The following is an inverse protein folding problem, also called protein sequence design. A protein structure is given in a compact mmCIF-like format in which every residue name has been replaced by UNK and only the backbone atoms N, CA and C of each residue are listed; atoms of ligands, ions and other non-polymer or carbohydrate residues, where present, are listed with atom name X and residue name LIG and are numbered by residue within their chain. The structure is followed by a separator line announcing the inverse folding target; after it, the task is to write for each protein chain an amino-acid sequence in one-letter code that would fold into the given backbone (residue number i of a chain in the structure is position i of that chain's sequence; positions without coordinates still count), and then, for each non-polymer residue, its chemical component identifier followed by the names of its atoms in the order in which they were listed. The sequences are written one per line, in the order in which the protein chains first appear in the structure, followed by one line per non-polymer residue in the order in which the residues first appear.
data_IF_127242996516
#
_entry.id   IF_127242996516
#
_cell.length_a   1.000
_cell.length_b   1.000
_cell.length_c   1.000
_cell.angle_alpha   90.00
_cell.angle_beta   90.00
_cell.angle_gamma   90.00
#
_symmetry.space_group_name_H-M   'P 1'
#
loop_
_entity.id
_entity.type
_entity.pdbx_description
1 polymer ?
#
# COMPACT_ATOMS: atom_id res chain seq x y z
N UNK A 1 -46.91 3.32 -22.27
CA UNK A 1 -45.54 3.63 -22.25
C UNK A 1 -44.47 4.39 -21.08
N UNK A 2 -44.62 3.51 -20.25
CA UNK A 2 -43.91 4.20 -19.06
C UNK A 2 -42.26 4.49 -19.88
N UNK A 3 -41.70 5.25 -19.48
CA UNK A 3 -39.99 5.94 -19.67
C UNK A 3 -39.55 5.32 -18.80
N UNK A 4 -38.41 4.47 -19.49
CA UNK A 4 -37.56 4.04 -18.56
C UNK A 4 -36.49 5.25 -18.10
N UNK A 5 -36.86 5.81 -16.98
CA UNK A 5 -35.78 6.48 -16.66
C UNK A 5 -34.87 5.98 -15.84
N UNK A 6 -33.87 5.46 -16.64
CA UNK A 6 -32.79 4.93 -15.89
C UNK A 6 -31.68 6.08 -15.11
N UNK A 7 -31.40 5.64 -13.93
CA UNK A 7 -30.83 6.96 -13.39
C UNK A 7 -29.75 7.34 -13.89
N UNK A 8 -29.59 8.61 -14.08
CA UNK A 8 -28.73 9.13 -15.09
C UNK A 8 -27.34 9.24 -14.42
N UNK A 9 -26.24 8.43 -14.90
CA UNK A 9 -24.93 8.57 -14.22
C UNK A 9 -24.61 9.76 -13.70
N UNK A 10 -24.66 9.65 -12.51
CA UNK A 10 -23.97 11.49 -11.98
C UNK A 10 -22.69 11.84 -12.64
N UNK A 11 -23.20 13.17 -13.28
CA UNK A 11 -23.11 13.75 -14.22
C UNK A 11 -22.01 15.21 -14.09
N UNK A 12 -21.65 14.50 -12.74
CA UNK A 12 -19.99 15.41 -11.68
C UNK A 12 -19.26 14.96 -11.92
N UNK A 13 -18.17 16.27 -13.19
CA UNK A 13 -16.95 15.77 -13.34
C UNK A 13 -16.89 13.95 -14.25
N UNK A 14 -16.46 14.27 -15.61
CA UNK A 14 -15.76 13.50 -16.75
C UNK A 14 -15.53 12.29 -16.47
N UNK A 15 -15.76 11.05 -14.80
CA UNK A 15 -15.26 10.30 -14.41
C UNK A 15 -16.06 8.95 -14.68
N UNK A 16 -17.47 8.77 -15.17
CA UNK A 16 -18.21 8.22 -14.39
C UNK A 16 -18.06 7.23 -15.73
N UNK A 17 -17.49 7.29 -16.87
CA UNK A 17 -17.02 6.23 -17.50
C UNK A 17 -15.64 5.50 -17.49
N UNK A 18 -15.42 6.31 -16.67
CA UNK A 18 -13.86 5.45 -16.11
C UNK A 18 -14.34 4.85 -14.90
N UNK A 19 -15.14 5.26 -13.86
CA UNK A 19 -15.71 5.03 -12.26
C UNK A 19 -16.69 3.79 -13.09
N UNK A 20 -17.20 3.79 -13.92
CA UNK A 20 -18.20 2.36 -14.73
C UNK A 20 -17.08 1.20 -14.81
N UNK A 21 -16.06 1.08 -15.73
CA UNK A 21 -15.25 0.50 -16.01
C UNK A 21 -14.54 -0.11 -14.97
N UNK A 22 -14.33 0.68 -13.63
CA UNK A 22 -13.49 0.13 -12.79
C UNK A 22 -14.63 -0.71 -11.80
N UNK A 23 -15.71 -0.51 -12.30
CA UNK A 23 -16.70 -1.22 -11.59
C UNK A 23 -17.30 -2.56 -12.04
N UNK A 24 -16.86 -2.57 -13.14
CA UNK A 24 -16.75 -3.89 -13.74
C UNK A 24 -15.95 -4.77 -14.14
N UNK A 25 -14.43 -4.26 -13.42
CA UNK A 25 -13.47 -4.81 -13.05
C UNK A 25 -13.17 -4.82 -11.75
N UNK A 26 -14.30 -5.03 -10.66
CA UNK A 26 -13.98 -5.36 -9.33
C UNK A 26 -13.60 -6.32 -8.70
N UNK A 27 -14.25 -7.44 -9.19
CA UNK A 27 -13.95 -8.99 -9.58
C UNK A 27 -12.56 -9.47 -10.36
N UNK A 28 -11.66 -9.69 -9.29
CA UNK A 28 -10.20 -10.00 -9.82
C UNK A 28 -10.48 -11.09 -10.03
N UNK A 29 -9.61 -11.73 -11.36
CA UNK A 29 -9.62 -13.05 -11.76
C UNK A 29 -8.36 -13.94 -11.52
N UNK A 30 -8.11 -14.80 -11.47
CA UNK A 30 -6.85 -15.88 -10.81
C UNK A 30 -5.85 -15.67 -10.93
N UNK A 31 -5.05 -14.69 -12.35
CA UNK A 31 -3.98 -14.95 -12.38
C UNK A 31 -3.87 -12.84 -11.72
N UNK A 32 -4.63 -12.26 -11.66
CA UNK A 32 -4.89 -11.22 -10.96
C UNK A 32 -4.70 -11.11 -9.31
N UNK A 33 -4.78 -12.59 -9.14
CA UNK A 33 -5.30 -13.01 -7.92
C UNK A 33 -3.68 -13.25 -7.35
N UNK A 34 -3.25 -14.25 -8.13
CA UNK A 34 -1.79 -14.70 -7.93
C UNK A 34 -0.65 -13.89 -7.97
N UNK A 35 -1.01 -12.28 -8.76
CA UNK A 35 0.05 -11.48 -8.68
C UNK A 35 0.30 -10.96 -7.41
N UNK A 36 -1.08 -10.75 -6.72
CA UNK A 36 -0.90 -9.96 -5.62
C UNK A 36 -0.40 -10.85 -4.67
N UNK A 37 0.07 -12.01 -4.61
CA UNK A 37 0.72 -12.64 -3.87
C UNK A 37 2.51 -12.27 -3.40
N UNK A 38 2.67 -11.82 -4.72
CA UNK A 38 4.17 -11.34 -4.99
C UNK A 38 4.41 -10.67 -3.59
N UNK A 39 3.76 -9.31 -3.65
CA UNK A 39 4.16 -8.39 -2.44
C UNK A 39 4.33 -8.96 -1.01
N UNK A 40 3.66 -9.76 -0.91
CA UNK A 40 3.75 -10.33 0.57
C UNK A 40 5.13 -11.43 0.39
N UNK A 41 5.42 -11.83 -0.50
CA UNK A 41 6.54 -12.79 -0.30
C UNK A 41 7.50 -12.16 -0.30
N UNK A 42 8.46 -10.59 -1.36
CA UNK A 42 8.74 -9.51 -0.92
C UNK A 42 9.03 -9.37 0.70
N UNK A 43 7.94 -8.79 0.94
CA UNK A 43 7.52 -8.34 2.33
C UNK A 43 7.97 -8.56 3.38
N UNK A 44 8.03 -9.83 3.25
CA UNK A 44 7.92 -10.98 4.02
C UNK A 44 9.51 -11.06 4.46
N UNK A 45 10.06 -11.60 2.97
CA UNK A 45 11.74 -11.36 2.76
C UNK A 45 12.52 -10.25 3.47
N UNK A 46 11.92 -9.41 3.32
CA UNK A 46 12.99 -8.25 3.50
C UNK A 46 12.62 -8.05 5.07
N UNK A 47 11.26 -8.17 5.72
CA UNK A 47 11.15 -8.05 6.94
C UNK A 47 12.28 -9.35 7.91
N UNK A 48 12.00 -10.30 7.55
CA UNK A 48 13.29 -11.17 7.80
C UNK A 48 14.73 -10.73 7.88
N UNK A 49 14.83 -10.53 6.28
CA UNK A 49 16.50 -9.72 6.33
C UNK A 49 16.43 -8.48 7.51
N UNK A 50 16.04 -7.81 7.46
CA UNK A 50 15.64 -6.67 8.83
C UNK A 50 15.81 -7.11 9.90
N UNK A 51 15.17 -8.37 10.51
CA UNK A 51 15.10 -9.02 12.23
C UNK A 51 16.73 -9.95 11.80
N UNK A 52 17.07 -10.14 10.70
CA UNK A 52 18.82 -10.68 11.27
C UNK A 52 19.66 -9.84 11.11
N UNK A 53 19.95 -8.58 10.58
CA UNK A 53 20.53 -7.54 10.71
C UNK A 53 20.58 -7.41 12.42
N UNK A 54 19.08 -6.91 12.96
CA UNK A 54 19.30 -6.36 14.16
C UNK A 54 19.72 -7.65 14.91
N UNK A 55 19.37 -8.99 14.79
CA UNK A 55 20.02 -9.91 15.99
C UNK A 55 21.21 -9.92 15.89
N UNK A 56 22.03 -9.84 14.71
CA UNK A 56 23.39 -9.48 14.82
C UNK A 56 24.21 -8.45 15.45
N UNK A 57 23.11 -7.51 15.73
CA UNK A 57 23.92 -6.10 15.87
C UNK A 57 24.74 -5.16 15.48
N UNK A 58 24.30 -5.11 14.06
CA UNK A 58 25.58 -4.70 12.83
C UNK A 58 25.37 -3.36 12.76
N UNK A 59 25.12 -2.68 13.78
CA UNK A 59 25.33 -1.14 14.00
C UNK A 59 24.07 -0.30 13.29
N UNK A 60 23.17 -1.05 12.36
CA UNK A 60 22.40 -0.29 11.45
C UNK A 60 21.08 -0.06 12.66
N UNK A 61 20.55 -1.26 13.38
CA UNK A 61 19.88 -0.71 14.40
C UNK A 61 20.72 0.12 15.38
N UNK A 62 20.51 0.92 15.75
CA UNK A 62 20.89 1.64 17.52
C UNK A 62 20.37 1.02 18.48
N UNK A 63 21.18 1.52 19.65
CA UNK A 63 20.54 0.68 21.14
C UNK A 63 19.44 1.78 21.16
N UNK A 64 19.22 3.06 20.54
CA UNK A 64 17.72 3.84 20.59
C UNK A 64 16.63 2.96 19.68
N UNK A 65 16.80 2.22 18.97
CA UNK A 65 15.57 1.15 18.31
C UNK A 65 14.92 0.05 19.15
N UNK A 66 14.45 0.95 19.67
CA UNK A 66 13.75 0.41 21.28
C UNK A 66 12.25 0.03 20.24
N UNK A 67 10.89 -0.76 21.25
CA UNK A 67 10.10 -1.35 21.35
C UNK A 67 8.98 -0.67 20.17
N UNK A 68 8.93 0.66 20.28
CA UNK A 68 8.43 1.78 19.46
C UNK A 68 8.81 1.91 18.20
N UNK A 69 10.40 1.97 17.87
CA UNK A 69 10.56 2.03 16.37
C UNK A 69 10.73 0.34 15.85
N UNK A 70 10.70 -0.21 16.71
CA UNK A 70 10.34 -1.37 16.06
C UNK A 70 8.91 -1.97 15.89
N UNK A 71 7.98 -1.18 16.22
CA UNK A 71 6.60 -1.41 15.84
C UNK A 71 6.22 -0.20 14.53
N UNK A 72 7.14 0.70 15.12
CA UNK A 72 6.79 1.82 13.91
C UNK A 72 7.43 0.67 11.98
N UNK A 73 8.43 0.37 12.27
CA UNK A 73 9.18 0.09 11.42
C UNK A 73 8.57 -1.25 10.63
N UNK A 74 8.71 -2.66 11.73
CA UNK A 74 8.09 -3.71 11.22
C UNK A 74 6.45 -3.87 11.03
N UNK A 75 6.13 -3.19 11.91
CA UNK A 75 4.78 -3.29 12.16
C UNK A 75 4.21 -2.33 10.82
N UNK A 76 4.68 -1.40 9.81
CA UNK A 76 4.33 -0.54 9.05
C UNK A 76 4.76 -1.80 7.47
N UNK A 77 6.00 -2.22 7.93
CA UNK A 77 6.50 -3.08 6.62
C UNK A 77 5.22 -3.92 5.94
N UNK A 78 4.92 -4.88 7.23
CA UNK A 78 3.96 -5.88 7.64
C UNK A 78 2.96 -5.68 7.19
N UNK A 79 2.40 -4.41 7.78
CA UNK A 79 0.81 -4.14 7.40
C UNK A 79 1.00 -3.69 5.70
N UNK A 80 1.75 -3.25 5.18
CA UNK A 80 2.16 -2.99 3.63
C UNK A 80 1.66 -4.02 2.72
N UNK A 81 1.24 -5.17 3.20
CA UNK A 81 1.39 -6.17 2.68
C UNK A 81 -0.19 -6.86 2.61
N UNK A 82 -0.84 -5.98 3.77
CA UNK A 82 -2.30 -6.51 3.82
C UNK A 82 -3.75 -6.03 3.00
N UNK A 83 -3.62 -4.69 2.06
CA UNK A 83 -4.21 -4.98 0.94
C UNK A 83 -4.20 -5.96 -0.37
N UNK A 84 -2.90 -6.03 -0.36
CA UNK A 84 -2.47 -7.26 -1.34
C UNK A 84 -2.89 -8.43 -0.54
N UNK A 85 -2.73 -8.99 0.23
CA UNK A 85 -3.61 -10.21 0.56
C UNK A 85 -5.16 -10.22 0.37
N UNK A 86 -5.90 -8.86 1.12
CA UNK A 86 -7.13 -8.92 0.62
C UNK A 86 -7.95 -9.34 -0.84
N UNK A 87 -6.84 -8.66 -1.55
CA UNK A 87 -6.85 -8.45 -3.03
C UNK A 87 -6.33 -10.43 -3.45
N UNK A 88 -6.04 -10.58 -3.01
CA UNK A 88 -5.48 -12.28 -3.18
C UNK A 88 -6.81 -13.18 -2.68
N UNK A 89 -6.71 -13.13 -1.75
CA UNK A 89 -7.88 -13.66 -1.26
C UNK A 89 -9.86 -13.84 -1.11
N UNK A 90 -9.95 -12.34 -1.19
CA UNK A 90 -11.43 -11.75 -1.51
C UNK A 90 -11.49 -11.85 -2.44
N UNK A 91 -10.33 -11.41 -3.79
CA UNK A 91 -10.94 -11.31 -5.15
C UNK A 91 -11.52 -9.55 -5.48
N UNK A 92 -11.63 -9.17 -4.47
CA UNK A 92 -12.19 -7.61 -4.85
C UNK A 92 -11.52 -6.75 -4.76
N UNK A 93 -11.39 -5.82 -5.65
CA UNK A 93 -10.23 -4.92 -5.90
C UNK A 93 -11.03 -3.65 -5.08
N UNK A 94 -12.17 -3.05 -5.09
CA UNK A 94 -12.93 -1.83 -4.57
C UNK A 94 -12.63 -2.08 -3.11
N UNK A 95 -12.41 -3.49 -2.24
CA UNK A 95 -12.31 -3.61 -0.53
C UNK A 95 -10.43 -3.66 -0.71
N UNK A 96 -9.96 -4.11 -1.49
CA UNK A 96 -8.39 -3.71 -1.85
C UNK A 96 -8.39 -2.39 -1.52
N UNK A 97 -8.53 -1.31 -2.14
CA UNK A 97 -8.75 0.15 -2.06
C UNK A 97 -8.62 0.35 -1.13
N UNK A 98 -10.24 0.16 -0.04
CA UNK A 98 -10.05 0.32 1.45
C UNK A 98 -8.98 -0.48 2.23
N UNK A 99 -8.31 -0.90 2.38
CA UNK A 99 -7.11 -1.64 2.84
C UNK A 99 -5.69 -0.50 2.07
N UNK A 100 -5.48 -0.66 0.94
CA UNK A 100 -4.85 0.85 0.61
C UNK A 100 -4.88 1.73 2.21
N UNK A 101 -5.58 2.71 1.47
CA UNK A 101 -5.91 3.74 2.32
C UNK A 101 -5.79 3.50 3.81
N UNK A 102 -6.15 2.61 4.69
CA UNK A 102 -5.74 2.37 5.80
C UNK A 102 -3.97 2.24 6.35
N UNK A 103 -3.94 1.34 4.73
CA UNK A 103 -2.42 0.95 4.98
C UNK A 103 -1.58 2.19 4.95
N UNK A 104 -1.91 2.88 3.91
CA UNK A 104 -0.95 4.36 3.29
C UNK A 104 -0.92 5.27 4.90
N UNK A 105 -2.46 5.41 5.50
CA UNK A 105 -2.12 6.18 6.61
C UNK A 105 -1.11 5.59 8.39
N UNK A 106 -1.38 3.97 7.88
CA UNK A 106 -0.24 3.81 8.94
C UNK A 106 1.34 3.64 8.23
N UNK A 107 1.73 3.44 7.26
CA UNK A 107 2.82 3.96 6.57
C UNK A 107 3.32 6.15 6.59
N UNK A 108 2.40 6.46 6.08
CA UNK A 108 2.04 7.86 6.51
C UNK A 108 2.94 8.24 7.71
N UNK A 109 2.35 7.55 9.07
CA UNK A 109 2.44 7.58 10.75
C UNK A 109 4.07 7.56 10.63
N UNK A 110 3.94 6.11 11.00
CA UNK A 110 5.02 5.36 11.09
C UNK A 110 6.42 6.21 10.30
N UNK A 111 6.51 5.95 8.81
CA UNK A 111 7.24 6.63 8.20
C UNK A 111 7.65 8.20 8.85
N UNK A 112 6.64 9.33 9.00
CA UNK A 112 6.80 10.25 9.22
C UNK A 112 7.54 10.26 10.56
N UNK A 113 7.30 9.47 11.90
CA UNK A 113 7.76 9.28 12.86
C UNK A 113 9.07 8.61 12.86
N UNK A 114 9.55 7.50 11.67
CA UNK A 114 10.92 7.24 11.49
C UNK A 114 11.74 8.02 11.08
N UNK A 115 11.46 9.16 10.11
CA UNK A 115 12.29 10.28 9.70
C UNK A 115 12.45 11.58 10.89
N UNK A 116 11.97 11.40 12.34
CA UNK A 116 12.57 11.84 13.32
C UNK A 116 12.84 11.48 14.32
N UNK A 117 13.45 9.67 14.20
CA UNK A 117 13.50 8.99 15.07
C UNK A 117 14.75 8.13 14.98
N UNK A 118 14.37 7.59 13.16
CA UNK A 118 15.91 6.71 13.14
C UNK A 118 16.55 7.17 12.51
N UNK A 119 17.77 6.54 12.64
CA UNK A 119 19.48 6.65 12.53
C UNK A 119 19.92 6.70 11.03
N UNK A 120 19.30 5.73 9.94
CA UNK A 120 18.97 5.68 8.80
C UNK A 120 20.65 5.10 8.28
N UNK A 121 21.47 4.68 8.93
CA UNK A 121 23.04 4.47 8.68
C UNK A 121 23.08 3.08 8.18
N UNK A 122 22.86 3.19 6.80
CA UNK A 122 22.57 2.94 6.06
C UNK A 122 24.19 2.18 4.74
N UNK A 123 25.30 3.03 4.99
CA UNK A 123 26.10 2.67 5.06
C UNK A 123 26.90 1.32 5.68
N UNK A 124 26.46 1.24 7.38
CA UNK A 124 26.65 0.20 8.09
C UNK A 124 25.73 -1.20 7.34
N UNK A 125 24.46 -0.99 7.30
CA UNK A 125 23.58 -2.19 5.97
C UNK A 125 24.87 -2.21 5.17
N UNK A 126 24.74 -1.38 3.97
CA UNK A 126 25.88 -2.47 2.65
C UNK A 126 26.29 -3.10 3.13
N UNK A 127 27.64 -2.59 4.24
CA UNK A 127 28.42 -3.81 4.15
C UNK A 127 28.53 -5.26 4.77
N UNK A 128 26.56 -5.42 5.23
CA UNK A 128 26.10 -7.02 4.85
C UNK A 128 25.71 -7.77 3.77
N UNK A 129 25.61 -6.52 2.88
CA UNK A 129 24.93 -7.25 1.60
C UNK A 129 25.88 -8.19 1.09
N UNK A 130 25.69 -9.35 0.36
CA UNK A 130 26.75 -9.98 -0.79
C UNK A 130 27.09 -8.69 -1.55
N UNK A 131 28.15 -9.31 -2.15
CA UNK A 131 29.34 -8.50 -2.43
C UNK A 131 28.31 -7.60 -4.25
N UNK A 132 27.67 -8.15 -4.74
CA UNK A 132 26.86 -7.80 -6.06
C UNK A 132 25.69 -6.58 -5.37
N UNK A 133 25.35 -6.90 -4.63
CA UNK A 133 24.10 -5.78 -3.78
C UNK A 133 25.03 -4.86 -2.81
N UNK A 134 26.04 -4.92 -2.36
CA UNK A 134 26.46 -3.70 -1.89
C UNK A 134 27.20 -2.96 -2.85
N UNK A 135 27.85 -3.19 -3.64
CA UNK A 135 28.54 -2.60 -5.15
C UNK A 135 27.45 -1.81 -5.86
N UNK A 136 26.11 -2.29 -5.84
CA UNK A 136 24.93 -1.37 -6.22
C UNK A 136 24.16 -0.80 -5.00
N UNK A 137 24.50 -0.56 -4.38
CA UNK A 137 23.47 0.16 -2.96
C UNK A 137 24.37 1.20 -2.13
N UNK A 138 26.28 0.75 -2.28
CA UNK A 138 26.78 1.49 -1.44
C UNK A 138 27.00 3.17 -1.75
N UNK A 139 26.33 3.67 -2.68
CA UNK A 139 26.48 4.97 -3.15
C UNK A 139 25.05 5.97 -2.74
N UNK A 140 24.37 5.04 -2.02
CA UNK A 140 23.26 5.33 -1.29
C UNK A 140 23.69 6.08 0.05
N UNK A 141 23.87 7.28 0.45
CA UNK A 141 23.65 7.69 1.99
C UNK A 141 22.60 7.89 2.54
N UNK A 142 22.61 7.72 4.30
CA UNK A 142 21.56 8.16 4.95
C UNK A 142 20.40 9.36 4.46
N UNK A 143 21.27 10.86 4.29
CA UNK A 143 20.33 11.90 3.08
C UNK A 143 19.49 11.54 2.11
N UNK A 144 20.35 10.47 1.22
CA UNK A 144 19.00 10.06 0.16
C UNK A 144 18.26 9.68 0.33
N UNK A 145 18.29 8.30 1.72
CA UNK A 145 17.13 7.63 2.09
C UNK A 145 16.07 8.37 2.57
N UNK A 146 16.55 9.37 3.87
CA UNK A 146 15.76 10.45 4.41
C UNK A 146 14.63 11.18 3.03
N UNK A 147 15.72 11.37 2.05
CA UNK A 147 14.90 11.84 0.78
C UNK A 147 14.00 11.10 0.10
N UNK A 148 14.12 10.10 -0.12
CA UNK A 148 13.57 8.63 -0.75
C UNK A 148 12.19 8.37 -0.14
N UNK A 149 12.12 8.38 1.38
CA UNK A 149 11.19 7.89 2.33
C UNK A 149 10.11 8.96 2.37
N UNK A 150 11.14 10.21 2.33
CA UNK A 150 9.92 11.66 2.66
C UNK A 150 9.36 11.81 1.10
N UNK A 151 9.62 11.20 0.00
CA UNK A 151 9.19 11.45 -1.10
C UNK A 151 7.99 10.07 -1.54
N UNK A 152 8.37 8.94 -0.71
CA UNK A 152 7.50 7.74 -0.58
C UNK A 152 6.43 8.50 0.18
N UNK A 153 6.97 8.94 1.39
CA UNK A 153 5.09 9.70 2.12
C UNK A 153 4.34 10.38 1.20
N UNK A 154 5.03 11.74 0.65
CA UNK A 154 4.43 12.57 -0.59
C UNK A 154 3.43 11.79 -1.34
N UNK A 155 4.51 10.92 -1.73
CA UNK A 155 3.64 10.26 -3.39
C UNK A 155 2.51 9.18 -2.47
N UNK A 156 2.54 8.57 -1.42
CA UNK A 156 1.59 7.84 -0.75
C UNK A 156 0.31 8.41 -0.38
N UNK A 157 0.64 10.34 0.43
CA UNK A 157 -0.36 10.72 0.85
C UNK A 157 -1.44 11.34 -0.50
N UNK A 158 -0.75 11.63 -1.54
CA UNK A 158 -1.55 11.69 -2.53
C UNK A 158 -2.13 10.61 -3.35
N UNK A 159 -1.75 9.75 -3.12
CA UNK A 159 -2.26 8.04 -3.69
C UNK A 159 -3.39 7.78 -3.40
N UNK A 160 -3.26 7.96 -1.82
CA UNK A 160 -4.43 7.76 -0.39
C UNK A 160 -5.60 8.95 -0.95
N UNK A 161 -5.81 10.06 -1.47
CA UNK A 161 -7.05 10.89 -1.40
C UNK A 161 -7.33 9.94 -3.09
N UNK A 162 -6.42 9.78 -3.57
CA UNK A 162 -6.72 9.12 -4.91
C UNK A 162 -7.92 8.29 -4.61
N UNK A 163 -7.03 6.97 -4.04
CA UNK A 163 -7.91 5.92 -3.46
C UNK A 163 -9.33 6.58 -2.74
N UNK A 164 -9.29 7.15 -1.79
CA UNK A 164 -10.47 7.84 -0.99
C UNK A 164 -11.85 7.88 -2.19
N UNK A 165 -11.32 8.82 -3.13
CA UNK A 165 -12.14 9.29 -4.47
C UNK A 165 -12.97 8.03 -5.07
N UNK A 166 -12.09 7.13 -5.45
CA UNK A 166 -12.29 5.97 -6.33
C UNK A 166 -12.80 4.87 -5.13
N UNK A 167 -12.49 4.82 -4.05
CA UNK A 167 -13.35 3.85 -3.29
C UNK A 167 -14.77 4.28 -3.20
N UNK A 168 -15.24 5.35 -3.09
CA UNK A 168 -16.45 5.97 -2.79
C UNK A 168 -17.44 6.00 -3.83
N UNK A 169 -16.65 6.22 -4.95
CA UNK A 169 -17.18 6.40 -6.23
C UNK A 169 -17.82 5.10 -6.58
N UNK A 170 -16.65 3.99 -6.95
CA UNK A 170 -16.72 2.91 -7.51
C UNK A 170 -17.95 1.81 -6.56
N UNK A 171 -17.93 2.25 -5.18
CA UNK A 171 -18.73 1.62 -4.19
C UNK A 171 -20.22 1.89 -4.53
N UNK A 172 -20.60 3.57 -4.61
CA UNK A 172 -21.87 3.87 -5.13
C UNK A 172 -22.14 2.93 -6.53
N UNK A 173 -21.28 2.94 -7.20
CA UNK A 173 -21.95 2.69 -8.38
C UNK A 173 -22.49 1.05 -8.61
N UNK A 174 -21.46 0.34 -7.89
CA UNK A 174 -21.61 -1.21 -7.43
C UNK A 174 -22.87 -1.20 -6.91
N UNK A 175 -23.38 -0.46 -5.56
CA UNK A 175 -24.11 -0.45 -4.92
C UNK A 175 -26.00 -0.18 -6.27
N UNK A 176 -25.82 0.34 -6.79
CA UNK A 176 -26.59 1.04 -7.60
C UNK A 176 -26.97 -0.13 -8.83
N UNK A 177 -26.26 -0.82 -8.98
CA UNK A 177 -26.37 -1.82 -10.00
C UNK A 177 -26.93 -3.22 -9.33
N UNK A 178 -26.85 -3.12 -7.86
CA UNK A 178 -27.23 -4.43 -7.11
C UNK A 178 -28.87 -3.89 -6.89
N UNK A 179 -29.13 -2.62 -6.97
CA UNK A 179 -30.78 -2.45 -6.81
C UNK A 179 -31.10 -3.04 -8.05
N UNK A 180 -30.72 -2.30 -8.87
CA UNK A 180 -31.17 -2.56 -10.24
C UNK A 180 -31.60 -3.94 -10.69
N UNK A 181 -30.76 -5.03 -9.83
CA UNK A 181 -30.79 -6.26 -10.22
C UNK A 181 -31.83 -6.64 -9.24
N UNK A 182 -32.62 -6.20 -8.11
CA UNK A 182 -33.21 -6.77 -6.95
C UNK A 182 -34.22 -5.77 -6.93
N UNK A 183 -35.33 -5.53 -7.70
CA UNK A 183 -36.56 -4.56 -7.08
C UNK A 183 -37.16 -4.69 -6.24
N UNK A 184 -37.51 -3.17 -5.59
CA UNK A 184 -38.12 -3.55 -4.08
C UNK A 184 -39.82 -4.53 -4.16
N UNK A 185 -39.65 -5.22 -3.30
CA UNK A 185 -40.74 -6.05 -3.23
C UNK A 185 -42.11 -5.19 -2.86
#
# INVERSE_FOLDING_TARGET
MVQDQRPMPDRGLGWGRYVSKEADRDRLGLLERLGNVLVPIITVAVALMFLDVQAKDLGFFTSGFGTVEQLAFYGSLLFGMVPSLVRAIIGRRNLGRLMDIISSVVFITAGSYLLTVFPFDFPHLWEYLPTALEAILSWISNDMMKIFLTIAIVITAISTVYNIIMYWKVRRELRSRERDMTPPA
#
